data_IF_002883179575
#
_entry.id   IF_002883179575
#
_cell.length_a   1.000
_cell.length_b   1.000
_cell.length_c   1.000
_cell.angle_alpha   90.00
_cell.angle_beta   90.00
_cell.angle_gamma   90.00
#
_symmetry.space_group_name_H-M   'P 1'
#
loop_
_entity.id
_entity.type
_entity.pdbx_description
1 polymer ?
#
# COMPACT_ATOMS: atom_id res chain seq x y z
N UNK A 1 17.40 11.32 16.00
CA UNK A 1 15.78 10.41 15.57
C UNK A 1 15.45 11.62 15.32
N UNK A 2 13.71 11.06 14.32
CA UNK A 2 12.77 12.65 13.63
C UNK A 2 11.50 11.63 14.26
N UNK A 3 10.78 12.82 14.82
CA UNK A 3 9.29 11.88 14.79
C UNK A 3 8.40 12.54 14.43
N UNK A 4 7.32 11.78 13.34
CA UNK A 4 6.94 12.61 12.12
C UNK A 4 7.11 13.71 11.38
N UNK A 5 8.39 13.27 11.16
CA UNK A 5 9.11 14.75 10.43
C UNK A 5 8.18 15.25 9.73
N UNK A 6 7.46 14.75 8.48
CA UNK A 6 6.62 15.55 7.38
C UNK A 6 5.40 15.72 7.75
N UNK A 7 4.90 15.46 8.79
CA UNK A 7 3.56 15.84 9.18
C UNK A 7 2.73 17.22 9.20
N UNK A 8 2.03 17.59 8.23
CA UNK A 8 1.36 19.05 8.61
C UNK A 8 2.07 19.96 7.07
N UNK A 9 3.38 19.04 6.16
CA UNK A 9 3.87 19.95 5.32
C UNK A 9 3.01 19.48 3.84
N UNK A 10 3.24 20.18 3.42
CA UNK A 10 2.26 20.21 1.61
C UNK A 10 3.31 19.25 1.30
N UNK A 11 3.06 18.83 -0.33
CA UNK A 11 3.52 18.00 -0.99
C UNK A 11 5.34 18.67 -0.98
N UNK A 12 5.34 19.78 -1.73
CA UNK A 12 6.39 20.26 -1.72
C UNK A 12 7.51 20.47 -0.85
N UNK A 13 7.37 21.27 0.12
CA UNK A 13 7.82 20.68 1.74
C UNK A 13 8.25 19.55 1.91
N UNK A 14 7.42 18.59 2.02
CA UNK A 14 7.90 17.40 1.88
C UNK A 14 9.08 16.70 1.56
N UNK A 15 9.06 16.57 -0.41
CA UNK A 15 10.17 16.55 -1.00
C UNK A 15 11.14 17.10 -0.63
N UNK A 16 11.36 18.39 -0.37
CA UNK A 16 12.38 19.53 -0.05
C UNK A 16 13.18 18.71 1.55
N UNK A 17 12.17 17.77 2.08
CA UNK A 17 12.28 17.74 3.37
C UNK A 17 13.16 16.31 3.25
N UNK A 18 12.56 15.41 2.16
CA UNK A 18 12.86 14.58 1.69
C UNK A 18 14.58 14.41 0.96
N UNK A 19 14.85 14.97 0.04
CA UNK A 19 16.42 15.51 -0.27
C UNK A 19 16.87 15.41 0.52
N UNK A 20 16.78 16.40 1.54
CA UNK A 20 17.93 16.53 2.78
C UNK A 20 18.09 15.10 3.49
N UNK A 21 17.17 14.68 3.92
CA UNK A 21 17.21 13.39 4.43
C UNK A 21 17.82 12.21 3.74
N UNK A 22 18.22 12.20 2.43
CA UNK A 22 18.64 11.33 1.61
C UNK A 22 19.93 11.65 1.48
N UNK A 23 20.32 13.40 1.31
CA UNK A 23 21.76 13.74 1.38
C UNK A 23 22.81 13.49 2.88
N UNK A 24 21.65 12.96 3.98
CA UNK A 24 22.46 13.15 4.82
C UNK A 24 22.95 11.24 5.40
N UNK A 25 22.03 10.84 4.74
CA UNK A 25 22.28 9.12 4.31
C UNK A 25 23.03 8.98 3.77
N UNK A 26 23.87 9.58 2.64
CA UNK A 26 24.72 9.70 1.74
C UNK A 26 25.93 9.91 2.16
N UNK A 27 26.13 10.71 3.60
CA UNK A 27 26.85 11.04 4.43
C UNK A 27 27.52 10.17 5.39
N UNK A 28 26.59 9.06 5.36
CA UNK A 28 26.54 8.04 6.52
C UNK A 28 26.03 8.16 7.72
N UNK A 29 25.25 9.39 8.07
CA UNK A 29 24.56 9.66 8.81
C UNK A 29 23.18 8.53 8.93
N UNK A 30 23.36 8.19 10.39
CA UNK A 30 22.20 7.12 10.53
C UNK A 30 20.76 7.69 11.26
N UNK A 31 19.54 7.73 10.38
CA UNK A 31 18.69 8.27 10.35
C UNK A 31 17.12 7.03 11.50
N UNK A 32 17.07 7.75 12.17
CA UNK A 32 15.51 6.88 12.98
C UNK A 32 14.08 7.47 12.84
N UNK A 33 13.70 7.09 12.00
CA UNK A 33 12.46 8.13 11.84
C UNK A 33 10.83 7.23 12.51
N UNK A 34 9.73 7.70 12.64
CA UNK A 34 8.58 7.29 13.01
C UNK A 34 7.66 7.96 11.82
N UNK A 35 7.03 7.37 11.70
CA UNK A 35 6.21 7.66 10.14
C UNK A 35 4.73 7.20 10.20
N UNK A 36 3.76 8.04 9.83
CA UNK A 36 2.11 6.64 9.52
C UNK A 36 2.20 7.02 8.00
N UNK A 37 2.60 7.84 7.50
CA UNK A 37 2.86 7.82 5.90
C UNK A 37 3.82 6.66 5.43
N UNK A 38 3.16 5.25 4.92
CA UNK A 38 3.68 4.54 3.91
C UNK A 38 4.82 4.71 3.09
N UNK A 39 4.40 5.76 2.40
CA UNK A 39 4.95 6.40 0.76
C UNK A 39 6.52 6.54 1.52
N UNK A 40 6.32 7.37 2.99
CA UNK A 40 7.90 7.73 3.04
C UNK A 40 8.54 6.63 3.85
N UNK A 41 7.88 6.20 4.70
CA UNK A 41 8.81 5.03 4.93
C UNK A 41 9.23 4.07 3.77
N UNK A 42 8.67 3.89 2.67
CA UNK A 42 9.31 3.01 1.64
C UNK A 42 10.08 3.71 0.69
N UNK A 43 10.46 5.36 0.73
CA UNK A 43 11.17 5.74 -0.11
C UNK A 43 12.55 6.31 1.02
N UNK A 44 12.26 6.36 2.19
CA UNK A 44 13.60 7.01 3.30
C UNK A 44 13.80 5.71 3.62
N UNK A 45 13.49 4.76 4.19
CA UNK A 45 13.88 3.66 5.51
C UNK A 45 14.56 2.47 3.84
N UNK A 46 15.61 2.14 4.60
CA UNK A 46 16.23 0.91 4.16
C UNK A 46 15.50 -0.13 4.96
N UNK A 47 15.52 0.02 5.88
CA UNK A 47 14.47 -1.04 7.20
C UNK A 47 13.64 -0.49 7.87
N UNK A 48 12.59 -1.23 8.23
CA UNK A 48 12.07 -0.86 8.86
C UNK A 48 10.88 -1.74 9.92
N UNK A 49 10.15 -1.37 11.13
CA UNK A 49 9.39 -1.96 11.88
C UNK A 49 7.99 -1.30 11.84
N UNK A 50 7.13 -2.30 11.64
CA UNK A 50 5.75 -2.03 11.37
C UNK A 50 5.05 -2.35 12.71
N UNK A 51 4.51 -1.30 13.50
CA UNK A 51 3.63 -1.71 14.94
C UNK A 51 2.45 -1.06 14.76
N UNK A 52 1.64 -2.34 15.56
CA UNK A 52 0.17 -1.87 15.60
C UNK A 52 -0.62 -2.12 17.29
N UNK A 53 -1.20 -1.53 17.72
CA UNK A 53 -1.34 -1.12 18.92
C UNK A 53 -0.18 -1.60 20.06
N UNK A 54 0.47 -1.15 20.32
CA UNK A 54 2.51 -1.15 20.79
C UNK A 54 3.13 -2.73 20.66
N UNK A 55 2.46 -3.11 19.19
CA UNK A 55 3.20 -4.77 19.06
C UNK A 55 3.76 -4.31 17.56
N UNK A 56 4.92 -5.21 17.65
CA UNK A 56 5.44 -5.02 16.84
C UNK A 56 5.09 -6.43 15.55
N UNK A 57 4.32 -6.03 14.61
CA UNK A 57 3.62 -7.11 13.37
C UNK A 57 4.67 -7.57 12.54
N UNK A 58 5.53 -6.67 11.73
CA UNK A 58 6.45 -6.95 10.85
C UNK A 58 7.69 -6.28 10.94
N UNK A 59 9.11 -6.84 10.66
CA UNK A 59 10.10 -6.06 10.74
C UNK A 59 10.78 -6.60 9.08
N UNK A 60 11.80 -5.78 8.67
CA UNK A 60 12.79 -5.79 7.27
C UNK A 60 12.73 -4.47 6.33
N UNK A 61 13.31 -5.10 5.06
CA UNK A 61 13.06 -4.01 4.17
C UNK A 61 11.83 -3.71 3.76
N UNK A 62 11.60 -2.39 3.22
CA UNK A 62 10.25 -2.04 2.37
C UNK A 62 9.91 -3.27 1.00
N UNK A 63 11.23 -3.38 0.38
CA UNK A 63 10.40 -4.54 -0.53
C UNK A 63 10.16 -6.05 0.03
N UNK A 64 11.12 -6.66 1.23
CA UNK A 64 10.72 -7.43 1.82
C UNK A 64 9.61 -7.71 1.85
N UNK A 65 8.86 -6.84 2.93
CA UNK A 65 7.66 -6.91 3.36
C UNK A 65 6.48 -6.97 2.69
N UNK A 66 6.71 -5.80 1.10
CA UNK A 66 6.01 -6.58 0.30
C UNK A 66 5.51 -7.96 -0.43
N UNK A 67 6.97 -8.44 -0.36
CA UNK A 67 7.35 -9.68 -1.61
C UNK A 67 6.91 -11.10 -0.09
N UNK A 68 6.87 -10.65 1.21
CA UNK A 68 6.20 -11.58 1.71
C UNK A 68 4.80 -11.44 2.66
N UNK A 69 4.15 -10.29 2.67
CA UNK A 69 2.98 -10.31 2.97
C UNK A 69 1.74 -9.45 1.75
N UNK A 70 2.39 -9.41 0.32
CA UNK A 70 1.32 -8.69 -0.35
C UNK A 70 1.91 -9.54 -1.67
N UNK A 71 1.12 -9.54 -3.07
CA UNK A 71 0.85 -10.19 -4.41
C UNK A 71 2.08 -9.22 -4.88
N UNK A 72 2.66 -9.75 -5.86
CA UNK A 72 3.48 -8.38 -6.69
C UNK A 72 2.54 -7.28 -7.42
N UNK A 73 1.33 -7.32 -7.70
CA UNK A 73 0.38 -6.51 -8.05
C UNK A 73 -0.65 -6.17 -7.04
N UNK A 74 -1.70 -5.48 -7.57
CA UNK A 74 -2.94 -4.92 -7.00
C UNK A 74 -3.91 -4.05 -8.03
N UNK A 75 -5.05 -4.54 -8.45
CA UNK A 75 -6.07 -4.50 -8.82
C UNK A 75 -6.85 -3.48 -8.05
N UNK A 76 -7.20 -1.96 -8.57
CA UNK A 76 -7.80 -1.76 -7.83
C UNK A 76 -9.71 -1.45 -8.48
N UNK A 77 -10.48 -1.83 -8.03
CA UNK A 77 -11.99 -1.81 -9.11
C UNK A 77 -12.73 -0.69 -8.24
N UNK A 78 -13.65 -0.10 -8.93
CA UNK A 78 -14.22 0.63 -8.47
C UNK A 78 -15.81 0.27 -9.09
N UNK A 79 -16.66 0.01 -8.88
CA UNK A 79 -18.09 -0.44 -8.95
C UNK A 79 -19.49 0.21 -9.08
N UNK A 80 -19.18 1.60 -7.77
CA UNK A 80 -20.34 2.46 -7.06
C UNK A 80 -20.43 2.02 -5.81
N UNK A 81 -20.32 3.13 -4.61
CA UNK A 81 -20.54 3.39 -3.46
C UNK A 81 -21.22 1.93 -2.87
N UNK A 82 -22.50 1.14 -3.49
CA UNK A 82 -23.28 0.45 -2.80
C UNK A 82 -23.16 -0.90 -3.38
N UNK A 83 -21.85 -0.78 -4.27
CA UNK A 83 -22.37 -2.31 -5.56
C UNK A 83 -20.91 -2.97 -5.05
N UNK A 84 -19.58 -2.48 -4.51
CA UNK A 84 -18.09 -3.14 -3.78
C UNK A 84 -18.54 -4.43 -3.39
N UNK A 85 -19.60 -4.41 -2.45
CA UNK A 85 -19.82 -6.01 -1.36
C UNK A 85 -20.49 -6.74 -2.64
N UNK A 86 -21.79 -6.70 -3.76
CA UNK A 86 -22.38 -7.57 -4.60
C UNK A 86 -21.15 -8.19 -5.40
N UNK A 87 -19.92 -7.58 -5.78
CA UNK A 87 -19.34 -8.14 -6.47
C UNK A 87 -18.07 -8.86 -5.71
N UNK A 88 -17.73 -8.95 -4.49
CA UNK A 88 -16.63 -9.36 -3.49
C UNK A 88 -16.68 -11.35 -3.71
N UNK A 89 -17.82 -11.35 -3.74
CA UNK A 89 -18.16 -13.12 -4.09
C UNK A 89 -17.75 -13.94 -5.54
N UNK A 90 -17.98 -12.99 -6.43
CA UNK A 90 -17.61 -13.20 -7.83
C UNK A 90 -16.23 -13.06 -8.14
N UNK A 91 -15.12 -11.96 -7.59
CA UNK A 91 -13.94 -11.87 -7.92
C UNK A 91 -12.99 -12.33 -6.77
N UNK A 92 -13.51 -13.33 -5.95
CA UNK A 92 -12.63 -13.76 -5.07
C UNK A 92 -11.54 -14.81 -5.37
N UNK A 93 -12.39 -15.57 -6.30
CA UNK A 93 -11.73 -16.78 -7.27
C UNK A 93 -10.61 -16.59 -7.81
N UNK A 94 -10.91 -15.01 -8.27
CA UNK A 94 -10.13 -14.87 -9.57
C UNK A 94 -8.62 -14.18 -9.24
N UNK A 95 -8.64 -13.97 -7.69
CA UNK A 95 -7.22 -13.36 -7.34
C UNK A 95 -6.35 -14.32 -6.11
N UNK A 96 -5.32 -13.25 -5.54
CA UNK A 96 -5.10 -14.41 -4.08
C UNK A 96 -5.33 -13.70 -3.21
N UNK A 97 -5.80 -12.27 -3.05
CA UNK A 97 -6.63 -12.09 -1.93
C UNK A 97 -7.31 -10.77 -2.39
N UNK A 98 -8.87 -11.17 -1.50
CA UNK A 98 -9.40 -9.87 -1.96
C UNK A 98 -10.11 -8.61 -1.13
N UNK A 99 -9.59 -7.50 -0.63
CA UNK A 99 -9.88 -6.49 0.35
C UNK A 99 -11.42 -5.71 -0.33
N UNK A 100 -12.03 -5.48 0.44
CA UNK A 100 -13.07 -4.89 -0.30
C UNK A 100 -13.35 -3.69 0.82
N UNK A 101 -12.93 -2.29 0.34
CA UNK A 101 -12.98 -1.13 1.10
C UNK A 101 -14.18 -0.12 0.96
N UNK A 102 -14.25 0.55 1.05
CA UNK A 102 -15.68 1.60 1.24
C UNK A 102 -15.94 1.86 -0.20
N UNK A 103 -14.93 2.69 -1.20
CA UNK A 103 -14.81 3.24 -2.25
C UNK A 103 -14.46 2.73 -3.01
N UNK A 104 -13.58 1.06 -2.86
CA UNK A 104 -12.89 0.37 -3.71
C UNK A 104 -12.67 -1.16 -3.33
N UNK A 105 -12.10 -1.88 -4.52
CA UNK A 105 -11.94 -3.16 -4.15
C UNK A 105 -10.66 -3.36 -4.66
N UNK A 106 -9.80 -4.08 -3.46
CA UNK A 106 -8.21 -3.84 -3.86
C UNK A 106 -8.18 -5.43 -4.12
N UNK A 107 -7.82 -6.06 -5.45
CA UNK A 107 -7.66 -7.53 -5.84
C UNK A 107 -6.11 -7.74 -6.09
N UNK A 108 -5.57 -8.71 -5.54
CA UNK A 108 -4.10 -9.35 -5.13
C UNK A 108 -3.29 -10.23 -5.66
N UNK A 109 -2.58 -9.90 -6.83
CA UNK A 109 -2.16 -10.94 -7.66
C UNK A 109 -1.18 -10.90 -8.65
N UNK A 110 -0.42 -11.89 -8.74
CA UNK A 110 0.87 -11.72 -10.01
C UNK A 110 1.03 -11.07 -11.19
N UNK A 111 -0.93 -11.14 -12.20
CA UNK A 111 -0.73 -10.55 -13.09
C UNK A 111 -1.98 -9.92 -12.98
N UNK A 112 -2.21 -8.50 -12.36
CA UNK A 112 -3.68 -8.03 -12.72
C UNK A 112 -4.18 -7.72 -14.08
N UNK A 113 -3.36 -7.38 -14.86
CA UNK A 113 -3.82 -7.09 -16.45
C UNK A 113 -4.98 -8.58 -16.81
N UNK A 114 -3.98 -9.60 -16.67
CA UNK A 114 -5.21 -11.30 -16.57
C UNK A 114 -6.23 -11.67 -15.65
N UNK A 115 -5.93 -10.80 -14.60
CA UNK A 115 -7.36 -11.03 -13.82
C UNK A 115 -8.32 -10.00 -14.25
N UNK A 116 -7.95 -8.58 -14.55
CA UNK A 116 -8.67 -7.71 -15.29
C UNK A 116 -9.61 -8.05 -16.57
N UNK A 117 -8.65 -9.22 -17.79
CA UNK A 117 -9.52 -9.48 -18.45
C UNK A 117 -10.67 -10.06 -18.07
N UNK A 118 -9.98 -11.49 -17.21
CA UNK A 118 -11.37 -12.08 -16.63
C UNK A 118 -12.36 -11.66 -16.15
N UNK A 119 -12.52 -10.85 -15.58
CA UNK A 119 -13.30 -9.80 -14.82
C UNK A 119 -14.54 -9.62 -16.18
N UNK A 120 -13.47 -8.84 -17.04
CA UNK A 120 -14.19 -7.88 -18.60
C UNK A 120 -14.75 -9.27 -19.48
N UNK A 121 -14.37 -10.74 -19.09
CA UNK A 121 -15.00 -11.68 -20.18
C UNK A 121 -16.60 -12.54 -18.89
N UNK A 122 -16.41 -12.29 -17.85
CA UNK A 122 -17.56 -12.14 -17.46
C UNK A 122 -18.43 -11.53 -17.36
N UNK A 123 -18.27 -10.04 -18.58
CA UNK A 123 -19.79 -9.10 -18.14
C UNK A 123 -19.80 -8.44 -17.02
N UNK A 124 -18.84 -8.25 -16.02
CA UNK A 124 -18.74 -6.98 -14.91
C UNK A 124 -17.77 -6.30 -15.43
N UNK A 125 -18.21 -4.80 -15.21
CA UNK A 125 -17.55 -3.46 -16.07
C UNK A 125 -17.36 -2.81 -14.81
N UNK A 126 -16.37 -2.56 -14.12
CA UNK A 126 -15.89 -1.44 -12.91
C UNK A 126 -16.58 -0.51 -13.73
N UNK A 127 -16.52 1.30 -12.64
CA UNK A 127 -16.35 2.06 -13.79
C UNK A 127 -15.06 2.63 -13.58
N UNK A 128 -13.98 2.40 -12.96
CA UNK A 128 -12.18 2.49 -13.07
C UNK A 128 -11.71 1.10 -12.66
N UNK A 129 -10.71 1.28 -13.42
CA UNK A 129 -9.74 0.02 -13.45
C UNK A 129 -8.58 0.75 -12.81
N UNK A 130 -7.38 0.06 -12.44
CA UNK A 130 -6.07 0.78 -12.03
C UNK A 130 -5.08 -0.34 -11.45
N UNK A 131 -4.30 -0.82 -12.70
CA UNK A 131 -3.22 -1.98 -12.25
C UNK A 131 -2.04 -1.36 -11.80
N UNK A 132 -1.26 -1.24 -10.21
CA UNK A 132 -0.16 -0.88 -9.94
C UNK A 132 0.35 -2.18 -9.56
N UNK A 133 1.42 -1.75 -8.94
CA UNK A 133 2.50 -2.52 -7.99
C UNK A 133 2.02 -2.62 -6.56
N UNK A 134 2.08 -3.50 -5.92
CA UNK A 134 2.11 -3.24 -4.07
C UNK A 134 3.03 -2.80 -3.58
N UNK A 135 2.36 -1.86 -2.42
CA UNK A 135 3.34 -1.04 -1.69
C UNK A 135 3.14 -1.21 -0.38
N UNK A 136 3.90 -0.66 1.03
CA UNK A 136 3.80 -0.49 2.16
C UNK A 136 2.94 -0.57 2.64
N UNK A 137 1.96 0.29 2.05
CA UNK A 137 0.50 0.34 2.53
C UNK A 137 -0.52 -0.61 2.58
N UNK A 138 -0.43 -1.45 1.15
CA UNK A 138 -0.99 -2.72 0.96
C UNK A 138 -0.03 -3.80 2.42
N UNK A 139 0.47 -3.68 2.69
CA UNK A 139 1.06 -4.87 3.71
C UNK A 139 0.56 -4.16 4.74
N UNK A 140 0.54 -3.09 5.27
CA UNK A 140 0.01 -2.01 6.57
C UNK A 140 -1.66 -2.80 6.68
N UNK A 141 -1.81 -2.44 5.52
CA UNK A 141 -3.68 -2.95 5.37
C UNK A 141 -3.88 -4.69 5.50
N UNK A 142 -3.07 -5.50 5.07
CA UNK A 142 -3.01 -6.68 5.54
C UNK A 142 -2.57 -7.35 6.96
N UNK A 143 -1.60 -6.17 7.87
CA UNK A 143 -1.11 -6.88 9.15
C UNK A 143 -2.29 -6.16 10.15
N UNK A 144 -2.94 -5.20 9.36
CA UNK A 144 -3.72 -4.45 11.00
C UNK A 144 -4.97 -4.47 10.28
N UNK A 145 -5.81 -4.84 9.15
CA UNK A 145 -7.02 -4.93 8.62
C UNK A 145 -7.32 -2.79 8.30
N UNK A 146 -6.52 -2.28 8.50
CA UNK A 146 -7.08 -0.99 8.34
C UNK A 146 -6.37 -0.15 7.32
N UNK A 147 -6.46 0.92 6.94
CA UNK A 147 -5.96 1.88 5.84
C UNK A 147 -5.63 3.16 7.08
N UNK A 148 -4.13 3.56 6.55
CA UNK A 148 -3.93 4.49 6.67
C UNK A 148 -4.68 6.15 6.42
N UNK A 149 -5.76 6.99 7.01
CA UNK A 149 -5.91 8.02 6.66
C UNK A 149 -4.77 9.35 7.11
N UNK A 150 -4.24 10.07 6.04
CA UNK A 150 -3.59 10.96 5.82
C UNK A 150 -4.68 12.27 6.38
#
# INVERSE_FOLDING_TARGET
MLDEPTTGLDPQARHILWDRLFRLKERGVTLVITTHFMDEAEQLCERLVVMDHGKIMAEGSPLDLIKRFSSKEVLELRFGTDKNEEYADRLAPLCDRLEVLPDRILLYAEDAEGVLESILAQDMHPRTSLVRRSSLEDVFLRLTGRTLVE
#
